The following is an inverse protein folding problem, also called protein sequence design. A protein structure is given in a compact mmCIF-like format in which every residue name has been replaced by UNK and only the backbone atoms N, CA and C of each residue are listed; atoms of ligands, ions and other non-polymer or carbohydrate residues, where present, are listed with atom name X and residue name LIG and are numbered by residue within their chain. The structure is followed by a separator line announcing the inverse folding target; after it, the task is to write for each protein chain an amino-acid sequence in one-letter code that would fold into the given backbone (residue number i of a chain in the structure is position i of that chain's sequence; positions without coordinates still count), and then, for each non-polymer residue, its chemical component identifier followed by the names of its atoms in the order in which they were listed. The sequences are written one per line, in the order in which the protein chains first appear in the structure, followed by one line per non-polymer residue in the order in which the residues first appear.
data_IF_981742211778
#
_entry.id   IF_981742211778
#
_cell.length_a   1.000
_cell.length_b   1.000
_cell.length_c   1.000
_cell.angle_alpha   90.00
_cell.angle_beta   90.00
_cell.angle_gamma   90.00
#
_symmetry.space_group_name_H-M   'P 1'
#
loop_
_entity.id
_entity.type
_entity.pdbx_description
1 polymer ?
#
# COMPACT_ATOMS: atom_id res chain seq x y z
N UNK A 1 -17.39 -8.67 -9.64
CA UNK A 1 -16.14 -9.43 -9.46
C UNK A 1 -14.87 -7.70 -9.66
N UNK A 2 -14.28 -8.25 -8.83
CA UNK A 2 -13.46 -6.96 -8.20
C UNK A 2 -11.62 -7.49 -8.36
N UNK A 3 -11.25 -6.81 -9.10
CA UNK A 3 -9.97 -7.00 -9.94
C UNK A 3 -8.90 -6.22 -9.03
N UNK A 4 -7.88 -6.75 -8.53
CA UNK A 4 -6.70 -5.91 -7.74
C UNK A 4 -5.62 -6.42 -8.16
N UNK A 5 -4.25 -5.38 -8.89
CA UNK A 5 -3.50 -5.36 -9.51
C UNK A 5 -2.69 -5.32 -8.31
N UNK A 6 -1.31 -6.12 -7.91
CA UNK A 6 -0.15 -6.34 -7.00
C UNK A 6 1.08 -5.89 -7.65
N UNK A 7 1.49 -4.65 -7.27
CA UNK A 7 2.23 -3.81 -8.48
C UNK A 7 2.60 -2.78 -7.91
N UNK A 8 3.92 -2.07 -7.54
CA UNK A 8 4.58 -0.68 -7.27
C UNK A 8 4.55 0.27 -8.63
N UNK A 9 4.56 -0.33 -9.85
CA UNK A 9 4.77 0.85 -11.31
C UNK A 9 3.55 1.25 -11.55
N UNK A 10 3.73 2.65 -11.68
CA UNK A 10 2.66 3.41 -11.99
C UNK A 10 2.54 3.60 -13.39
N UNK A 11 3.02 3.00 -14.13
CA UNK A 11 2.61 2.83 -15.52
C UNK A 11 1.94 1.62 -15.83
N UNK A 12 1.93 0.40 -15.09
CA UNK A 12 1.42 -1.07 -15.09
C UNK A 12 -0.08 -0.56 -14.77
N UNK A 13 0.28 0.50 -13.50
CA UNK A 13 -1.52 0.64 -13.00
C UNK A 13 -2.01 1.35 -13.89
N UNK A 14 -1.85 2.79 -14.51
CA UNK A 14 -2.26 3.61 -15.60
C UNK A 14 -2.98 2.66 -16.87
N UNK A 15 -2.38 1.62 -17.24
CA UNK A 15 -2.04 0.47 -18.22
C UNK A 15 -3.36 0.04 -18.12
N UNK A 16 -3.32 -0.97 -16.76
CA UNK A 16 -4.38 -1.38 -16.21
C UNK A 16 -5.78 -0.84 -15.98
N UNK A 17 -5.60 0.69 -15.26
CA UNK A 17 -6.83 1.32 -14.83
C UNK A 17 -7.43 1.90 -16.12
N UNK A 18 -6.63 2.45 -16.87
CA UNK A 18 -7.38 3.05 -18.38
C UNK A 18 -8.34 1.71 -19.51
N UNK A 19 -7.69 0.57 -18.93
CA UNK A 19 -8.48 -0.51 -19.76
C UNK A 19 -9.94 -1.11 -18.77
N UNK A 20 -9.89 -0.13 -18.01
CA UNK A 20 -11.50 -0.42 -16.46
C UNK A 20 -10.95 -1.89 -15.63
N UNK A 21 -9.48 -2.24 -15.83
CA UNK A 21 -9.84 -3.73 -14.93
C UNK A 21 -9.02 -3.11 -13.57
N UNK A 22 -9.01 -2.04 -13.17
CA UNK A 22 -8.49 -2.26 -11.55
C UNK A 22 -9.36 -1.62 -10.60
N UNK A 23 -9.86 -2.54 -9.68
CA UNK A 23 -10.62 -1.73 -8.76
C UNK A 23 -10.12 -1.80 -7.24
N UNK A 24 -8.74 -2.42 -7.41
CA UNK A 24 -7.85 -1.47 -6.23
C UNK A 24 -6.28 -2.07 -6.44
N UNK A 25 -5.54 -1.51 -5.77
CA UNK A 25 -3.96 -2.25 -5.99
C UNK A 25 -2.89 -2.65 -5.17
N UNK A 26 -2.60 -4.07 -4.90
CA UNK A 26 -2.09 -4.08 -3.46
C UNK A 26 -0.52 -3.88 -3.62
N UNK A 27 -0.11 -3.17 -2.29
CA UNK A 27 1.51 -3.03 -2.49
C UNK A 27 2.34 -3.35 -1.23
N UNK A 28 3.47 -3.38 -1.79
CA UNK A 28 4.55 -3.05 -0.24
C UNK A 28 5.83 -3.12 -0.17
N UNK A 29 6.81 -2.70 0.76
CA UNK A 29 7.80 -2.23 0.34
C UNK A 29 8.89 -2.86 -0.54
N UNK A 30 8.70 -4.02 -0.13
CA UNK A 30 9.60 -4.72 -1.21
C UNK A 30 9.69 -4.35 -2.55
N UNK A 31 8.35 -4.32 -3.28
CA UNK A 31 7.79 -3.91 -4.51
C UNK A 31 8.01 -2.53 -4.90
N UNK A 32 8.42 -1.41 -4.19
CA UNK A 32 8.33 -0.28 -3.78
C UNK A 32 10.02 0.06 -3.78
N UNK A 33 10.73 -0.83 -3.21
CA UNK A 33 12.04 -0.51 -3.42
C UNK A 33 12.84 -1.73 -4.71
N UNK A 34 12.39 -2.10 -5.21
CA UNK A 34 12.85 -2.56 -6.32
C UNK A 34 12.14 -1.34 -7.96
N UNK A 35 12.04 -0.58 -7.89
CA UNK A 35 11.81 0.87 -8.32
C UNK A 35 12.25 1.77 -7.58
N UNK A 36 13.26 1.48 -7.05
CA UNK A 36 13.84 3.07 -6.08
C UNK A 36 13.12 3.39 -5.01
N UNK A 37 12.28 3.35 -4.69
CA UNK A 37 11.43 4.04 -3.80
C UNK A 37 11.89 3.18 -2.20
N UNK A 38 12.96 4.20 -2.00
CA UNK A 38 13.82 3.53 -0.59
C UNK A 38 13.43 4.54 0.59
N UNK A 39 12.95 5.43 0.57
CA UNK A 39 12.95 6.39 1.64
C UNK A 39 11.27 6.29 2.43
N UNK A 40 11.20 6.47 3.69
CA UNK A 40 9.59 6.55 4.15
C UNK A 40 8.85 7.56 3.52
N UNK A 41 9.33 8.64 3.25
CA UNK A 41 8.53 9.89 2.56
C UNK A 41 8.00 9.24 1.45
N UNK A 42 9.21 8.83 0.28
CA UNK A 42 8.73 8.18 -0.89
C UNK A 42 8.03 7.76 -0.70
N UNK A 43 7.88 6.65 -0.29
CA UNK A 43 6.27 5.38 -0.01
C UNK A 43 5.51 6.13 0.23
N UNK A 44 5.31 7.05 1.26
CA UNK A 44 3.93 7.22 1.45
C UNK A 44 3.18 8.43 0.13
N UNK A 45 4.01 9.15 -0.48
CA UNK A 45 4.43 9.81 -1.40
C UNK A 45 3.86 8.94 -2.47
N UNK A 46 4.31 7.72 -3.20
CA UNK A 46 3.80 6.63 -3.84
C UNK A 46 2.39 6.37 -3.63
N UNK A 47 2.66 6.04 -2.33
CA UNK A 47 0.80 5.41 -2.05
C UNK A 47 0.23 6.53 -2.30
N UNK A 48 -0.04 7.84 -2.20
CA UNK A 48 -1.21 9.19 -2.51
C UNK A 48 -0.86 8.64 -3.86
N UNK A 49 -0.26 8.78 -4.37
CA UNK A 49 -0.49 9.24 -6.32
C UNK A 49 -1.05 7.87 -6.56
N UNK A 50 -1.56 6.36 -6.52
CA UNK A 50 -1.59 5.73 -6.60
C UNK A 50 -3.63 5.50 -5.99
N UNK A 51 -3.32 6.01 -4.84
CA UNK A 51 -4.89 6.34 -4.44
C UNK A 51 -5.85 7.34 -5.14
N UNK A 52 -5.18 8.18 -5.50
CA UNK A 52 -5.88 9.50 -6.35
C UNK A 52 -5.88 9.10 -7.90
N UNK A 53 -4.90 8.10 -8.57
CA UNK A 53 -4.98 7.86 -9.61
C UNK A 53 -6.39 6.44 -9.48
N UNK A 54 -6.26 5.72 -8.73
CA UNK A 54 -7.34 4.24 -9.15
C UNK A 54 -8.57 4.43 -8.45
N UNK A 55 -8.75 5.82 -7.06
CA UNK A 55 -9.94 5.63 -6.85
C UNK A 55 -10.57 4.54 -5.82
N UNK A 56 -9.81 3.68 -5.62
CA UNK A 56 -10.28 2.81 -5.21
C UNK A 56 -9.25 1.86 -4.00
N UNK A 57 -9.71 0.66 -3.18
CA UNK A 57 -9.03 0.40 -1.98
C UNK A 57 -7.32 0.29 -2.46
N UNK A 58 -6.59 0.62 -2.03
CA UNK A 58 -4.92 0.54 -2.23
C UNK A 58 -4.51 -0.19 -0.77
N UNK A 59 -3.61 -0.81 -0.82
CA UNK A 59 -2.95 -1.95 0.53
C UNK A 59 -1.72 -1.49 0.62
N UNK A 60 -1.38 -1.10 1.87
CA UNK A 60 0.15 -0.81 2.21
C UNK A 60 0.25 -1.15 3.80
N UNK A 61 1.49 -2.10 3.17
CA UNK A 61 2.40 -3.02 3.86
C UNK A 61 2.55 -2.47 4.91
N UNK A 62 3.08 -2.61 6.64
CA UNK A 62 3.43 -1.86 7.60
C UNK A 62 5.31 -2.81 7.39
N UNK A 63 6.19 -2.02 7.70
CA UNK A 63 7.75 -2.77 8.00
C UNK A 63 7.98 -3.52 9.58
N UNK A 64 7.24 -2.71 10.13
CA UNK A 64 7.21 -3.02 11.84
C UNK A 64 7.24 -4.48 12.03
N UNK A 65 8.16 -5.01 13.23
CA UNK A 65 7.78 -6.47 13.08
C UNK A 65 7.31 -6.18 14.54
N UNK A 66 7.06 -5.31 15.60
CA UNK A 66 6.99 -5.30 16.78
C UNK A 66 5.54 -4.62 16.68
N UNK A 67 4.68 -4.89 18.11
CA UNK A 67 3.51 -4.70 18.17
C UNK A 67 2.91 -3.35 17.87
N UNK A 68 4.02 -2.70 18.80
CA UNK A 68 3.97 -1.03 19.39
C UNK A 68 4.27 -0.08 17.77
N UNK A 69 5.71 -1.03 17.44
CA UNK A 69 5.68 -0.13 16.28
C UNK A 69 4.29 -0.17 14.90
N UNK A 70 4.07 -1.37 14.52
CA UNK A 70 3.19 -1.43 13.81
C UNK A 70 1.73 -0.66 14.17
N UNK A 71 1.44 -0.51 15.07
CA UNK A 71 0.10 0.19 15.51
C UNK A 71 0.69 1.79 14.87
N UNK A 72 1.55 2.45 15.26
CA UNK A 72 2.28 3.44 15.09
C UNK A 72 2.24 3.35 13.62
N UNK A 73 3.07 2.82 13.03
CA UNK A 73 3.45 3.09 11.28
C UNK A 73 1.63 2.40 10.76
N UNK A 74 0.71 1.77 11.57
CA UNK A 74 -0.34 1.68 10.58
C UNK A 74 -1.07 2.86 10.24
N UNK A 75 -1.17 3.65 11.82
CA UNK A 75 -2.00 4.82 11.87
C UNK A 75 -1.71 5.94 11.38
N UNK A 76 -0.08 5.90 10.76
CA UNK A 76 0.66 6.47 9.85
C UNK A 76 0.34 6.20 8.31
N UNK A 77 -0.26 5.36 8.19
CA UNK A 77 -0.38 4.48 6.81
C UNK A 77 -1.58 5.20 6.45
N UNK A 78 -2.67 5.10 7.57
CA UNK A 78 -3.91 5.19 7.11
C UNK A 78 -4.29 6.92 6.71
N UNK A 79 -3.29 7.15 7.35
CA UNK A 79 -3.57 8.98 7.14
C UNK A 79 -3.06 9.58 5.89
N UNK A 80 -2.41 8.41 5.09
CA UNK A 80 -2.49 8.96 4.04
C UNK A 80 -3.03 9.47 3.20
N UNK A 81 -4.34 8.60 2.78
CA UNK A 81 -5.17 8.60 2.23
C UNK A 81 -6.72 8.13 2.46
N UNK A 82 -7.73 8.09 2.34
CA UNK A 82 -9.20 7.36 2.77
C UNK A 82 -8.85 6.25 2.14
N UNK A 83 -8.84 6.04 0.58
CA UNK A 83 -8.15 4.16 0.40
C UNK A 83 -7.56 3.85 0.90
N UNK A 84 -6.43 4.05 1.51
CA UNK A 84 -5.43 2.82 1.93
C UNK A 84 -5.97 2.12 3.26
N UNK A 85 -5.80 0.72 2.81
CA UNK A 85 -5.92 -0.76 3.59
C UNK A 85 -4.57 -0.78 4.10
N UNK A 86 -4.74 -0.94 5.52
CA UNK A 86 -3.26 -1.31 6.24
C UNK A 86 -2.77 -2.95 6.19
N UNK A 87 -1.83 -3.08 5.37
CA UNK A 87 -1.70 -4.71 5.75
C UNK A 87 -0.63 -4.92 6.70
N UNK A 88 -1.24 -5.71 7.58
CA UNK A 88 -0.53 -6.27 8.17
C UNK A 88 -0.09 -7.78 8.80
N UNK A 89 1.54 -8.47 8.56
CA UNK A 89 1.67 -9.53 8.40
C UNK A 89 0.85 -10.55 9.83
N UNK A 90 0.93 -11.97 8.91
CA UNK A 90 0.83 -12.82 10.10
C UNK A 90 1.22 -13.04 10.97
N UNK A 91 1.71 -12.46 12.23
CA UNK A 91 2.62 -12.84 12.86
C UNK A 91 1.65 -13.10 14.47
N UNK A 92 2.37 -13.41 15.57
CA UNK A 92 1.35 -12.90 17.35
C UNK A 92 1.33 -11.36 17.29
N UNK A 93 2.98 -10.55 17.15
CA UNK A 93 2.64 -9.19 17.56
C UNK A 93 1.72 -8.81 16.29
N UNK A 94 1.02 -8.68 15.05
CA UNK A 94 0.48 -8.75 13.86
C UNK A 94 -0.76 -9.10 14.36
N UNK A 95 -1.21 -9.83 14.61
CA UNK A 95 -2.18 -10.07 14.97
C UNK A 95 -2.30 -9.12 16.64
N UNK A 96 -1.84 -9.19 17.10
CA UNK A 96 -2.16 -8.06 18.40
C UNK A 96 -2.71 -6.60 17.85
N UNK A 97 -1.80 -6.22 16.99
CA UNK A 97 -2.14 -4.74 16.17
C UNK A 97 -2.87 -5.03 15.54
N UNK A 98 -3.76 -5.96 14.95
CA UNK A 98 -4.84 -5.65 14.21
C UNK A 98 -6.44 -5.55 15.39
#
# INVERSE_FOLDING_TARGET
MKFFIDTAKLDEIREAHSLGLVDGVTTNPSLCAKIGIGTKEDFKEHIRTICELVQGPVSAEVVATEYSAMVAEARELARIHEWVAVKIPMTPDGLKAT
#
